data_IF_571700478860
#
_entry.id   IF_571700478860
#
_cell.length_a   1.000
_cell.length_b   1.000
_cell.length_c   1.000
_cell.angle_alpha   90.00
_cell.angle_beta   90.00
_cell.angle_gamma   90.00
#
_symmetry.space_group_name_H-M   'P 1'
#
loop_
_entity.id
_entity.type
_entity.pdbx_description
1 polymer ?
#
# COMPACT_ATOMS: atom_id res chain seq x y z
N UNK A 1 20.84 -9.17 -6.89
CA UNK A 1 19.57 -9.43 -6.43
C UNK A 1 18.62 -8.86 -7.23
N UNK A 2 17.53 -10.02 -7.82
CA UNK A 2 16.28 -9.42 -8.41
C UNK A 2 15.65 -8.71 -7.22
N UNK A 3 14.43 -7.70 -7.77
CA UNK A 3 13.28 -7.03 -7.49
C UNK A 3 12.29 -8.42 -6.72
N UNK A 4 11.56 -8.04 -5.85
CA UNK A 4 10.53 -8.69 -5.60
C UNK A 4 9.53 -7.77 -6.30
N UNK A 5 8.14 -8.53 -7.21
CA UNK A 5 6.88 -7.32 -7.03
C UNK A 5 6.04 -8.54 -6.71
N UNK A 6 4.57 -7.54 -6.57
CA UNK A 6 3.62 -8.31 -6.55
C UNK A 6 2.57 -7.43 -7.13
N UNK A 7 1.01 -8.07 -7.53
CA UNK A 7 -0.04 -7.88 -8.05
C UNK A 7 -0.72 -6.90 -6.43
N UNK A 8 -0.76 -5.86 -6.46
CA UNK A 8 -1.75 -4.90 -5.46
C UNK A 8 -3.08 -4.53 -6.26
N UNK A 9 -3.81 -4.56 -4.89
CA UNK A 9 -5.35 -3.92 -5.50
C UNK A 9 -5.60 -2.64 -4.56
N UNK A 10 -5.56 -1.92 -5.15
CA UNK A 10 -5.94 -0.29 -4.24
C UNK A 10 -7.47 0.27 -4.25
N UNK A 11 -7.38 0.58 -3.24
CA UNK A 11 -9.33 1.24 -3.47
C UNK A 11 -9.40 2.60 -2.63
N UNK A 12 -9.49 3.62 -2.88
CA UNK A 12 -9.81 4.89 -1.79
C UNK A 12 -11.11 4.35 -1.47
N UNK A 13 -10.22 4.06 0.08
CA UNK A 13 -11.12 3.78 1.11
C UNK A 13 -12.07 4.64 1.79
N UNK A 14 -12.22 6.36 1.30
CA UNK A 14 -13.40 7.11 1.61
C UNK A 14 -14.54 6.62 0.55
N UNK A 15 -14.15 6.25 -0.53
CA UNK A 15 -15.16 5.61 -1.35
C UNK A 15 -15.85 4.38 -0.51
N UNK A 16 -15.25 3.70 -0.20
CA UNK A 16 -15.55 2.35 0.66
C UNK A 16 -16.49 2.47 1.43
N UNK A 17 -16.46 3.58 2.64
CA UNK A 17 -17.05 3.83 3.69
C UNK A 17 -18.30 4.65 3.34
N UNK A 18 -18.64 5.37 2.08
CA UNK A 18 -19.21 5.95 1.37
C UNK A 18 -20.44 5.31 0.88
N UNK A 19 -20.15 4.05 0.53
CA UNK A 19 -20.86 2.74 0.15
C UNK A 19 -21.51 2.20 0.98
N UNK A 20 -20.68 1.80 2.09
CA UNK A 20 -21.33 1.14 3.26
C UNK A 20 -22.18 2.14 3.99
N UNK A 21 -22.23 3.27 4.22
CA UNK A 21 -23.00 4.02 5.21
C UNK A 21 -24.24 4.69 3.37
N UNK A 22 -24.43 4.31 2.27
CA UNK A 22 -25.29 4.48 1.27
C UNK A 22 -25.51 5.70 0.62
N UNK A 23 -24.23 6.07 0.63
CA UNK A 23 -23.73 7.43 0.82
C UNK A 23 -23.40 7.77 -1.14
N UNK A 24 -22.75 6.48 -1.55
CA UNK A 24 -22.23 6.31 -3.04
C UNK A 24 -22.39 5.10 -3.66
N UNK A 25 -22.68 4.89 -4.69
CA UNK A 25 -23.00 3.72 -5.54
C UNK A 25 -21.86 2.70 -5.64
N UNK A 26 -21.93 1.37 -5.76
CA UNK A 26 -20.93 0.67 -5.59
C UNK A 26 -20.26 0.61 -6.71
N UNK A 27 -20.65 0.96 -7.62
CA UNK A 27 -19.94 1.37 -8.92
C UNK A 27 -19.20 2.42 -9.08
N UNK A 28 -19.20 3.29 -8.51
CA UNK A 28 -18.47 4.58 -8.31
C UNK A 28 -17.45 4.70 -7.72
N UNK A 29 -16.87 3.81 -6.88
CA UNK A 29 -15.73 3.36 -6.19
C UNK A 29 -14.96 2.90 -7.14
N UNK A 30 -13.59 4.20 -6.47
CA UNK A 30 -12.56 4.61 -7.66
C UNK A 30 -11.23 3.39 -6.85
N UNK A 31 -10.81 2.88 -8.07
CA UNK A 31 -10.03 1.39 -7.91
C UNK A 31 -8.74 1.60 -9.28
N UNK A 32 -7.52 0.66 -8.35
CA UNK A 32 -6.71 0.77 -9.36
C UNK A 32 -5.76 -0.16 -8.89
N UNK A 33 -5.71 -1.36 -10.41
CA UNK A 33 -4.36 -2.35 -9.44
C UNK A 33 -3.35 -2.03 -10.49
N UNK A 34 -2.26 -2.18 -9.19
CA UNK A 34 -0.40 -1.96 -9.52
C UNK A 34 0.09 -3.51 -9.70
N UNK A 35 1.19 -3.05 -10.46
CA UNK A 35 2.61 -4.17 -10.33
C UNK A 35 3.40 -3.36 -9.41
N UNK A 36 3.28 -3.55 -8.11
CA UNK A 36 4.05 -3.47 -6.99
C UNK A 36 5.54 -3.41 -6.67
N UNK A 37 6.15 -2.73 -6.52
CA UNK A 37 7.95 -2.80 -6.00
C UNK A 37 7.53 -3.32 -4.92
N UNK A 38 8.47 -4.96 -4.39
CA UNK A 38 7.83 -4.60 -2.49
C UNK A 38 9.42 -4.25 -2.26
N UNK A 39 9.71 -3.32 -1.46
CA UNK A 39 10.88 -2.79 -0.58
C UNK A 39 11.20 -2.87 1.21
N UNK A 40 11.33 -3.60 1.00
CA UNK A 40 11.38 -3.53 2.75
C UNK A 40 12.31 -2.42 3.13
N UNK A 41 13.50 -2.12 2.67
CA UNK A 41 13.96 -0.78 2.89
C UNK A 41 12.61 0.31 3.32
N UNK A 42 11.78 0.47 2.54
CA UNK A 42 10.79 1.55 2.27
C UNK A 42 10.04 1.30 4.13
N UNK A 43 9.75 1.95 4.57
CA UNK A 43 8.88 1.98 5.92
C UNK A 43 7.51 2.57 5.79
N UNK A 44 7.12 3.56 4.57
CA UNK A 44 5.55 3.25 4.25
C UNK A 44 5.28 3.09 2.70
N UNK A 45 3.90 3.19 2.46
CA UNK A 45 3.62 2.70 1.15
C UNK A 45 3.60 4.12 0.57
N UNK A 46 4.23 4.23 -1.00
CA UNK A 46 4.62 4.99 -1.73
C UNK A 46 3.95 4.85 -3.09
N UNK A 47 3.05 5.62 -3.27
CA UNK A 47 1.93 6.35 -4.67
C UNK A 47 2.62 7.28 -5.40
N UNK A 48 2.47 7.37 -7.00
CA UNK A 48 2.65 8.26 -7.70
C UNK A 48 1.90 9.25 -7.67
N UNK A 49 1.84 10.19 -8.36
CA UNK A 49 0.65 10.99 -8.95
C UNK A 49 -0.18 11.17 -9.54
N UNK A 50 0.19 9.88 -10.46
CA UNK A 50 -0.68 9.60 -11.45
C UNK A 50 -1.88 8.39 -10.78
N UNK A 51 -1.25 7.39 -9.85
CA UNK A 51 -2.06 6.79 -8.57
C UNK A 51 -2.92 7.50 -7.82
N UNK A 52 -2.74 8.83 -7.43
CA UNK A 52 -3.27 9.55 -6.72
C UNK A 52 -4.56 10.20 -7.35
N UNK A 53 -4.10 10.33 -8.80
CA UNK A 53 -5.64 10.75 -9.45
C UNK A 53 -6.54 9.94 -10.00
N UNK A 54 -5.91 8.77 -10.05
CA UNK A 54 -6.79 7.58 -10.75
C UNK A 54 -7.33 7.10 -9.76
N UNK A 55 -7.18 7.43 -8.00
CA UNK A 55 -8.14 6.95 -7.19
C UNK A 55 -9.01 8.30 -6.70
N UNK A 56 -8.81 8.90 -6.93
CA UNK A 56 -9.07 10.29 -7.08
C UNK A 56 -8.73 10.63 -5.16
N UNK A 57 -7.82 10.04 -4.57
CA UNK A 57 -7.03 10.66 -2.86
C UNK A 57 -7.16 12.21 -3.04
N UNK A 58 -7.50 12.72 -1.66
CA UNK A 58 -6.89 13.82 -1.23
C UNK A 58 -5.65 13.88 -0.66
N UNK A 59 -5.07 15.33 -0.63
CA UNK A 59 -3.53 15.39 0.13
C UNK A 59 -4.15 15.29 1.42
N UNK A 60 -3.85 14.87 2.57
CA UNK A 60 -3.88 15.36 3.72
C UNK A 60 -2.84 15.70 4.82
N UNK A 61 -1.66 15.96 4.40
CA UNK A 61 -0.54 16.44 4.68
C UNK A 61 0.48 16.65 4.16
N UNK A 62 1.59 16.31 4.61
CA UNK A 62 3.19 16.48 4.47
C UNK A 62 3.65 15.89 5.67
N UNK A 63 5.12 15.16 4.77
CA UNK A 63 5.90 14.43 5.76
C UNK A 63 7.20 15.00 4.74
N UNK A 64 8.35 14.89 5.82
CA UNK A 64 9.44 14.86 5.46
C UNK A 64 10.02 13.43 4.98
N UNK A 65 10.17 13.16 3.89
CA UNK A 65 10.59 12.01 2.92
C UNK A 65 12.17 11.64 3.03
N UNK A 66 12.92 10.88 3.55
CA UNK A 66 14.19 11.05 3.73
C UNK A 66 14.68 9.76 2.76
N UNK A 67 15.99 9.75 1.68
CA UNK A 67 16.12 8.76 0.59
C UNK A 67 17.28 7.48 0.87
N UNK A 68 17.75 6.75 0.88
CA UNK A 68 18.61 6.32 1.16
C UNK A 68 20.10 6.28 1.03
N UNK A 69 20.35 7.87 -0.15
CA UNK A 69 21.48 8.51 0.21
C UNK A 69 21.36 9.65 1.08
N UNK A 70 20.33 9.91 1.69
CA UNK A 70 20.38 10.72 3.22
C UNK A 70 19.58 12.04 2.30
N UNK A 71 19.63 12.42 0.48
CA UNK A 71 18.64 13.29 0.54
C UNK A 71 17.48 13.29 1.50
N UNK A 72 16.85 14.76 1.79
CA UNK A 72 15.26 14.85 2.28
C UNK A 72 14.18 15.69 1.14
N UNK A 73 13.53 15.59 1.11
CA UNK A 73 12.50 16.37 0.31
C UNK A 73 10.88 16.17 0.71
N UNK A 74 10.45 16.86 0.96
CA UNK A 74 8.51 17.20 1.26
C UNK A 74 7.55 16.91 0.31
N UNK A 75 6.95 16.09 0.84
CA UNK A 75 5.85 15.07 0.27
C UNK A 75 4.90 14.94 0.10
N UNK A 76 3.55 14.54 -0.65
CA UNK A 76 1.91 14.51 0.19
C UNK A 76 1.91 13.68 0.55
N UNK A 77 1.03 13.61 1.76
CA UNK A 77 0.16 12.29 2.03
C UNK A 77 -1.00 11.76 2.03
N UNK A 78 -1.75 11.24 1.46
CA UNK A 78 -2.26 10.73 1.09
C UNK A 78 -3.41 10.18 2.59
N UNK A 79 -4.84 10.40 2.30
CA UNK A 79 -6.20 9.82 2.59
C UNK A 79 -5.70 8.27 2.44
N UNK A 80 -6.77 7.56 3.47
CA UNK A 80 -6.49 6.00 4.02
C UNK A 80 -6.87 5.32 2.28
N UNK A 81 -6.17 4.51 1.72
CA UNK A 81 -6.10 3.25 1.01
C UNK A 81 -6.56 1.75 1.24
N UNK A 82 -7.20 1.39 0.75
CA UNK A 82 -7.08 0.02 1.13
C UNK A 82 -6.41 -1.15 0.22
N UNK A 83 -5.95 -1.45 0.28
CA UNK A 83 -4.72 -2.40 0.11
C UNK A 83 -4.94 -4.10 0.17
N UNK A 84 -5.23 -4.40 -1.06
CA UNK A 84 -5.19 -5.31 -0.98
C UNK A 84 -4.18 -6.90 -1.83
N UNK A 85 -3.56 -7.63 -1.21
CA UNK A 85 -2.16 -8.18 -2.08
C UNK A 85 -2.84 -9.70 -0.97
N UNK A 86 -2.60 -10.40 -2.29
CA UNK A 86 -2.91 -12.05 -1.84
C UNK A 86 -4.42 -12.31 -1.14
N UNK A 87 -5.07 -11.73 -1.09
CA UNK A 87 -6.40 -11.57 -0.51
C UNK A 87 -6.46 -10.99 0.76
N UNK A 88 -5.16 -10.47 1.24
CA UNK A 88 -5.41 -10.09 2.61
C UNK A 88 -5.32 -8.06 2.24
N UNK A 89 -6.04 -7.75 3.49
CA UNK A 89 -6.38 -6.17 3.54
C UNK A 89 -6.32 -5.67 4.52
N UNK A 90 -5.62 -4.56 4.22
CA UNK A 90 -5.04 -3.31 5.41
C UNK A 90 -5.65 -2.38 4.51
N UNK A 91 -5.34 -1.05 5.48
CA UNK A 91 -5.71 0.28 5.15
C UNK A 91 -4.23 0.78 5.82
N UNK A 92 -4.10 1.84 4.91
CA UNK A 92 -2.40 2.73 5.44
C UNK A 92 -2.99 4.05 4.57
N UNK A 93 -2.26 5.01 4.70
CA UNK A 93 -2.34 6.72 4.14
C UNK A 93 -0.60 6.21 3.08
N UNK A 94 -0.53 6.83 1.74
CA UNK A 94 0.57 6.59 1.04
C UNK A 94 1.27 8.10 1.27
N UNK A 95 3.07 7.89 0.76
CA UNK A 95 3.49 8.82 0.34
C UNK A 95 3.24 9.18 -1.09
N UNK A 96 3.47 10.51 -1.61
CA UNK A 96 3.48 10.82 -2.49
C UNK A 96 4.55 10.99 -3.24
N UNK A 97 5.33 10.35 -4.09
CA UNK A 97 6.24 10.30 -5.18
C UNK A 97 6.93 9.38 -5.80
N UNK A 98 7.84 9.64 -6.44
CA UNK A 98 8.01 8.72 -8.10
C UNK A 98 7.52 8.07 -9.00
N UNK A 99 7.31 7.02 -9.50
CA UNK A 99 6.61 6.87 -10.82
C UNK A 99 6.12 4.91 -10.96
N UNK A 100 6.41 4.75 -9.60
CA UNK A 100 5.87 3.48 -9.23
C UNK A 100 5.02 3.07 -7.86
N UNK A 101 3.99 1.89 -7.88
CA UNK A 101 3.55 1.56 -6.65
C UNK A 101 4.89 1.13 -5.71
N UNK A 102 4.86 1.76 -4.47
CA UNK A 102 6.02 0.82 -3.57
C UNK A 102 5.23 0.34 -2.34
N UNK A 103 5.42 -1.08 -2.12
CA UNK A 103 4.77 -1.71 -1.39
C UNK A 103 5.93 -1.80 0.53
N UNK A 104 5.91 -0.72 1.11
CA UNK A 104 7.18 -1.02 2.51
C UNK A 104 6.82 -1.48 3.28
N UNK A 105 7.03 -2.07 4.43
CA UNK A 105 7.28 -2.75 6.08
C UNK A 105 5.74 -2.68 6.47
N UNK A 106 5.92 -1.28 6.61
CA UNK A 106 4.33 -1.34 7.29
C UNK A 106 2.88 -2.11 6.81
N UNK A 107 3.22 -1.94 5.47
CA UNK A 107 2.08 -2.88 4.59
C UNK A 107 1.77 -4.33 5.41
N UNK A 108 3.38 -4.69 4.82
CA UNK A 108 3.72 -6.46 4.95
C UNK A 108 3.74 -7.03 6.67
N UNK A 109 4.01 -6.21 7.09
CA UNK A 109 3.88 -6.45 9.03
C UNK A 109 2.14 -6.48 8.95
N UNK A 110 1.34 -5.68 8.17
CA UNK A 110 -0.23 -5.61 8.95
C UNK A 110 -0.74 -6.69 7.88
N UNK A 111 0.06 -6.92 6.59
CA UNK A 111 -0.97 -8.53 6.30
C UNK A 111 0.18 -9.19 6.52
N UNK A 112 0.97 -9.08 7.39
CA UNK A 112 1.93 -10.62 7.72
C UNK A 112 1.79 -11.86 6.23
N UNK A 113 2.76 -10.71 5.65
CA UNK A 113 3.34 -11.56 4.50
C UNK A 113 5.26 -10.92 4.43
N UNK A 114 5.69 -12.16 3.95
CA UNK A 114 6.88 -12.31 4.18
C UNK A 114 7.37 -12.11 2.74
N UNK A 115 9.04 -11.30 2.32
CA UNK A 115 9.60 -11.85 1.44
C UNK A 115 10.36 -13.37 1.43
N UNK A 116 10.60 -13.95 0.57
CA UNK A 116 11.03 -14.76 0.22
C UNK A 116 11.74 -14.58 -0.68
N UNK A 117 13.15 -14.44 -0.34
CA UNK A 117 14.27 -13.64 -0.84
C UNK A 117 14.85 -15.34 -1.74
N UNK A 118 14.48 -16.45 -1.53
CA UNK A 118 14.78 -17.43 -2.44
C UNK A 118 14.00 -17.62 -4.35
N UNK A 119 12.80 -17.53 -3.34
CA UNK A 119 11.75 -17.23 -4.82
C UNK A 119 11.54 -16.11 -5.44
N UNK A 120 12.48 -14.94 -4.83
CA UNK A 120 11.68 -13.65 -4.87
C UNK A 120 10.25 -13.46 -5.39
N UNK A 121 9.35 -13.60 -4.55
CA UNK A 121 8.20 -13.71 -4.37
C UNK A 121 7.76 -13.18 -3.03
N UNK A 122 6.40 -12.23 -2.94
CA UNK A 122 5.83 -12.74 -1.46
C UNK A 122 4.85 -13.95 -0.70
N UNK A 123 5.60 -13.97 0.23
CA UNK A 123 4.58 -14.98 0.64
C UNK A 123 3.58 -14.78 1.70
N UNK A 124 2.61 -15.90 2.18
CA UNK A 124 2.02 -15.64 3.59
C UNK A 124 3.15 -15.91 4.46
N UNK A 125 3.36 -15.33 5.85
CA UNK A 125 4.24 -15.91 6.74
C UNK A 125 3.71 -16.96 7.24
N UNK A 126 5.00 -18.26 7.00
CA UNK A 126 4.83 -19.64 7.46
C UNK A 126 4.21 -19.96 8.36
N UNK A 127 4.25 -19.05 9.32
CA UNK A 127 3.75 -19.65 10.75
C UNK A 127 2.02 -19.80 10.65
N UNK A 128 1.63 -18.55 9.66
CA UNK A 128 0.17 -18.16 9.51
C UNK A 128 -0.40 -18.24 7.97
N UNK A 129 -0.15 -19.13 7.23
CA UNK A 129 -0.58 -19.72 6.08
C UNK A 129 -1.97 -19.41 5.25
N UNK A 130 -3.14 -19.15 6.43
CA UNK A 130 -4.21 -19.25 6.00
C UNK A 130 -4.74 -17.87 6.10
N UNK A 131 -4.18 -17.41 7.05
CA UNK A 131 -5.10 -15.74 7.66
C UNK A 131 -3.87 -14.75 8.25
N UNK A 132 -3.51 -13.98 8.27
CA UNK A 132 -2.92 -12.55 9.16
C UNK A 132 -3.34 -12.69 10.41
N UNK A 133 -1.93 -12.84 11.12
CA UNK A 133 -2.27 -12.69 12.56
C UNK A 133 -1.70 -11.12 13.14
N UNK A 134 -1.94 -11.17 14.04
CA UNK A 134 -1.16 -9.63 14.70
C UNK A 134 -1.75 -10.08 16.04
N UNK A 135 -0.30 -9.96 17.08
CA UNK A 135 0.16 -10.22 18.54
C UNK A 135 -0.67 -9.24 19.37
N UNK A 136 -1.11 -9.25 20.15
CA UNK A 136 -1.73 -8.62 21.08
C UNK A 136 -0.49 -8.11 22.58
N UNK A 137 -0.06 -9.12 22.40
CA UNK A 137 0.79 -9.08 23.06
C UNK A 137 2.09 -10.28 23.61
#
# INVERSE_FOLDING_TARGET
MGEVRTEVNLTNAIDQGLVRRGQLAPDQVRRYKADALVDTGAVRMVVPPHVVQALGLAITGERLAEYADGRKDIVGMTEPIDIVIQGRSTFDEALVLGDEVIVGQTVLEKLDLWVDCNSRRLIPNPAHPDQPVSKVK
#
